data_IF_573292636530
#
_entry.id   IF_573292636530
#
_cell.length_a   1.000
_cell.length_b   1.000
_cell.length_c   1.000
_cell.angle_alpha   90.00
_cell.angle_beta   90.00
_cell.angle_gamma   90.00
#
_symmetry.space_group_name_H-M   'P 1'
#
loop_
_entity.id
_entity.type
_entity.pdbx_description
1 polymer ?
#
# COMPACT_ATOMS: atom_id res chain seq x y z
N UNK A 1 7.57 0.83 1.12
CA UNK A 1 7.22 -0.86 1.61
C UNK A 1 6.71 -0.59 2.84
N UNK A 2 5.24 -0.59 2.99
CA UNK A 2 4.60 0.06 3.96
C UNK A 2 3.29 -1.11 4.50
N UNK A 3 4.02 -1.17 6.34
CA UNK A 3 3.83 -1.96 6.62
C UNK A 3 2.80 -1.58 8.34
N UNK A 4 1.71 -2.35 8.90
CA UNK A 4 0.15 -1.81 10.07
C UNK A 4 1.75 -1.72 11.24
N UNK A 5 1.44 -0.74 12.34
CA UNK A 5 2.76 -0.86 13.04
C UNK A 5 2.99 -2.24 13.77
N UNK A 6 4.33 -2.23 13.80
CA UNK A 6 5.11 -3.53 14.29
C UNK A 6 5.53 -3.06 16.06
N UNK A 7 5.05 -3.67 16.64
CA UNK A 7 4.98 -3.41 18.23
C UNK A 7 5.85 -4.68 18.83
N UNK A 8 6.84 -4.62 19.36
CA UNK A 8 7.61 -5.80 19.49
C UNK A 8 8.18 -5.50 21.39
N UNK A 9 7.63 -6.08 21.89
CA UNK A 9 7.71 -6.08 23.34
C UNK A 9 9.07 -6.83 23.81
N UNK A 10 10.01 -6.53 24.35
CA UNK A 10 11.12 -7.16 24.71
C UNK A 10 11.65 -7.07 26.24
N UNK A 11 12.09 -8.04 26.80
CA UNK A 11 12.76 -8.34 27.98
C UNK A 11 14.33 -9.35 27.50
N UNK A 12 15.18 -8.01 27.50
CA UNK A 12 16.35 -8.75 27.39
C UNK A 12 17.46 -7.99 26.23
N UNK A 13 18.33 -8.19 26.33
CA UNK A 13 19.65 -7.90 25.23
C UNK A 13 20.01 -9.38 24.92
N UNK A 14 20.02 -9.38 24.02
CA UNK A 14 21.45 -9.89 22.79
C UNK A 14 21.08 -10.64 21.90
N UNK A 15 21.67 -10.84 20.57
CA UNK A 15 21.49 -11.16 18.88
C UNK A 15 21.29 -12.67 18.99
N UNK A 16 20.49 -12.48 18.16
CA UNK A 16 20.34 -14.01 17.03
C UNK A 16 19.56 -15.48 18.22
N UNK A 17 20.88 -15.76 18.98
CA UNK A 17 20.71 -16.53 19.74
C UNK A 17 20.22 -16.86 21.06
N UNK A 18 20.00 -15.21 21.42
CA UNK A 18 19.87 -14.98 22.65
C UNK A 18 17.93 -14.71 22.75
N UNK A 19 17.26 -14.67 22.03
CA UNK A 19 15.54 -14.25 21.73
C UNK A 19 15.13 -15.47 21.75
N UNK A 20 15.02 -16.13 23.20
CA UNK A 20 13.89 -17.06 23.70
C UNK A 20 12.43 -16.71 23.80
N UNK A 21 12.44 -15.29 24.28
CA UNK A 21 11.25 -15.17 25.01
C UNK A 21 11.19 -13.03 24.29
N UNK A 22 10.36 -12.89 23.63
CA UNK A 22 9.40 -12.06 22.90
C UNK A 22 7.93 -12.40 22.76
N UNK A 23 7.69 -11.24 22.41
CA UNK A 23 5.84 -11.39 22.22
C UNK A 23 5.79 -10.34 20.52
N UNK A 24 5.11 -10.71 19.75
CA UNK A 24 5.06 -9.70 18.40
C UNK A 24 3.63 -9.13 18.67
N UNK A 25 3.34 -8.08 18.52
CA UNK A 25 1.86 -7.32 18.02
C UNK A 25 1.77 -6.64 16.92
N UNK A 26 1.18 -6.63 16.05
CA UNK A 26 1.00 -5.91 15.16
C UNK A 26 -0.65 -5.09 15.04
N UNK A 27 -0.71 -3.74 14.77
CA UNK A 27 -2.12 -2.72 15.23
C UNK A 27 -1.88 -2.56 13.19
N UNK A 28 -3.04 -2.96 12.98
CA UNK A 28 -3.31 -2.45 11.86
C UNK A 28 -5.20 -2.26 12.14
N UNK A 29 -5.44 -0.46 11.11
CA UNK A 29 -6.60 -0.11 11.09
C UNK A 29 -7.88 -0.41 9.84
N UNK A 30 -7.23 -1.01 8.74
CA UNK A 30 -7.84 -1.82 8.16
C UNK A 30 -8.49 -2.86 8.57
N UNK A 31 -9.40 -3.29 7.66
CA UNK A 31 -9.89 -5.01 7.84
C UNK A 31 -8.81 -6.38 8.00
N UNK A 32 -8.17 -6.04 6.52
CA UNK A 32 -7.30 -6.89 6.22
C UNK A 32 -6.08 -5.82 6.33
N UNK A 33 -4.96 -6.83 6.02
CA UNK A 33 -3.60 -6.40 5.96
C UNK A 33 -3.01 -5.69 4.66
N UNK A 34 -2.17 -5.13 4.21
CA UNK A 34 -1.69 -4.80 2.75
C UNK A 34 -1.74 -3.12 2.32
N UNK A 35 -2.06 -2.24 3.86
CA UNK A 35 -2.22 -1.69 4.01
C UNK A 35 -2.56 -0.07 2.79
N UNK A 36 -1.61 0.78 1.95
CA UNK A 36 -1.80 1.44 0.55
C UNK A 36 -2.84 0.61 -0.29
N UNK A 37 -2.01 -1.31 -0.63
CA UNK A 37 -2.92 -1.31 -1.57
C UNK A 37 -4.19 -1.97 -0.92
N UNK A 38 -4.71 -1.86 0.41
CA UNK A 38 -6.19 -2.32 0.72
C UNK A 38 -6.74 -0.89 0.41
N UNK A 39 -6.03 0.21 0.78
CA UNK A 39 -7.12 1.26 0.06
C UNK A 39 -7.14 1.82 -0.73
N UNK A 40 -5.76 1.54 -1.56
CA UNK A 40 -5.91 2.25 -2.98
C UNK A 40 -6.31 1.74 -3.95
N UNK A 41 -8.03 1.34 -4.17
CA UNK A 41 -8.81 0.70 -5.09
C UNK A 41 -9.21 1.01 -6.56
N UNK A 42 -8.91 2.62 -6.55
CA UNK A 42 -9.75 2.85 -7.80
C UNK A 42 -9.36 2.84 -8.76
N UNK A 43 -10.00 2.94 -9.71
CA UNK A 43 -9.39 2.18 -11.65
C UNK A 43 -8.56 2.88 -12.48
N UNK A 44 -7.26 2.00 -12.52
CA UNK A 44 -6.31 2.26 -13.15
C UNK A 44 -5.26 2.05 -12.26
N UNK A 45 -5.22 1.94 -10.65
CA UNK A 45 -4.49 1.99 -9.95
C UNK A 45 -3.21 0.97 -9.88
N UNK A 46 -1.66 1.60 -9.61
CA UNK A 46 -0.46 0.50 -10.24
C UNK A 46 0.54 1.30 -9.99
N UNK A 47 1.77 0.58 -9.22
CA UNK A 47 2.29 0.49 -8.90
C UNK A 47 3.67 1.10 -9.69
N UNK A 48 4.34 2.63 -9.57
CA UNK A 48 5.51 3.07 -10.41
C UNK A 48 6.95 2.67 -10.57
N UNK A 49 6.86 1.69 -9.80
CA UNK A 49 8.03 0.72 -9.86
C UNK A 49 7.69 -0.76 -10.23
N UNK A 50 8.45 -0.91 -11.61
CA UNK A 50 8.55 -1.67 -12.56
C UNK A 50 8.65 -3.09 -11.09
N UNK A 51 7.40 -4.45 -11.55
CA UNK A 51 6.30 -5.12 -10.76
C UNK A 51 7.57 -6.22 -9.77
N UNK A 52 8.94 -6.78 -10.66
CA UNK A 52 9.45 -7.54 -10.35
C UNK A 52 10.76 -6.80 -9.36
N UNK A 53 11.07 -5.81 -9.47
CA UNK A 53 11.42 -5.07 -8.20
C UNK A 53 10.80 -4.31 -7.00
N UNK A 54 9.25 -4.54 -6.80
CA UNK A 54 8.69 -4.29 -6.17
C UNK A 54 8.62 -5.45 -4.34
N UNK A 55 8.75 -6.72 -5.08
CA UNK A 55 8.56 -7.62 -3.79
C UNK A 55 9.41 -7.00 -2.69
N UNK A 56 9.83 -7.82 -1.70
CA UNK A 56 10.89 -8.08 -1.07
C UNK A 56 11.94 -9.00 -1.46
N UNK A 57 13.19 -8.57 -1.35
CA UNK A 57 14.37 -8.75 -2.12
C UNK A 57 14.48 -10.63 -1.71
N UNK A 58 14.39 -10.84 -0.59
CA UNK A 58 14.08 -12.52 -0.13
C UNK A 58 12.59 -13.46 -0.23
N UNK A 59 11.99 -12.42 -0.90
CA UNK A 59 10.51 -12.74 -1.53
C UNK A 59 10.37 -12.39 -3.05
N UNK A 60 11.24 -12.71 -3.84
CA UNK A 60 11.15 -12.80 -5.39
C UNK A 60 9.59 -13.50 -5.65
N UNK A 61 8.67 -12.50 -6.51
CA UNK A 61 7.71 -12.87 -7.25
C UNK A 61 8.02 -12.81 -8.99
N UNK A 62 7.42 -14.48 -9.16
CA UNK A 62 8.43 -14.65 -10.91
C UNK A 62 7.26 -14.11 -11.74
N UNK A 63 5.64 -14.05 -10.94
CA UNK A 63 4.56 -14.96 -12.05
C UNK A 63 3.77 -13.12 -12.24
N UNK A 64 4.53 -11.56 -12.52
CA UNK A 64 3.71 -11.07 -12.58
C UNK A 64 3.62 -10.73 -13.71
N UNK A 65 2.33 -10.31 -13.78
CA UNK A 65 1.45 -9.89 -15.26
C UNK A 65 1.91 -9.31 -16.40
N UNK A 66 2.62 -8.38 -16.12
CA UNK A 66 2.82 -6.73 -16.49
C UNK A 66 4.03 -6.82 -16.17
N UNK A 67 4.73 -5.46 -16.75
CA UNK A 67 6.40 -4.73 -15.83
C UNK A 67 5.49 -3.84 -15.44
N UNK A 68 4.56 -3.35 -15.09
CA UNK A 68 3.94 -2.44 -14.10
C UNK A 68 2.89 -3.46 -13.34
N UNK A 69 2.68 -3.74 -12.30
CA UNK A 69 1.89 -4.00 -11.63
C UNK A 69 0.21 -3.20 -10.86
N UNK A 70 -1.17 -3.74 -11.31
CA UNK A 70 -1.90 -3.47 -11.08
C UNK A 70 -2.10 -3.33 -9.20
N UNK A 71 -3.04 -2.38 -8.18
CA UNK A 71 -2.78 -2.61 -6.90
C UNK A 71 -3.40 -4.13 -6.72
N UNK A 72 -3.70 -4.44 -7.22
CA UNK A 72 -4.64 -5.62 -6.72
C UNK A 72 -3.99 -6.75 -7.05
N UNK A 73 -2.62 -7.10 -7.80
CA UNK A 73 -1.64 -7.95 -7.86
C UNK A 73 -1.06 -7.88 -6.80
N UNK A 74 -0.18 -6.60 -6.49
CA UNK A 74 0.36 -6.15 -5.68
C UNK A 74 -0.42 -6.56 -3.85
N UNK A 75 -1.39 -6.27 -3.55
CA UNK A 75 -2.41 -6.64 -2.60
C UNK A 75 -1.93 -8.14 -2.40
N UNK A 76 -2.64 -8.92 -3.62
CA UNK A 76 -2.41 -10.30 -3.32
C UNK A 76 -1.25 -10.84 -2.86
N UNK A 77 0.08 -10.33 -3.53
CA UNK A 77 1.37 -10.60 -3.20
C UNK A 77 1.39 -10.69 -1.85
N UNK A 78 1.10 -9.22 -0.90
CA UNK A 78 1.54 -9.32 0.14
C UNK A 78 0.26 -9.90 1.36
N UNK A 79 -0.65 -10.52 0.98
CA UNK A 79 -1.16 -11.21 0.96
C UNK A 79 -0.97 -12.76 1.50
N UNK A 80 -0.64 -13.27 0.82
CA UNK A 80 -0.05 -14.18 0.07
C UNK A 80 0.77 -14.64 0.94
N UNK A 81 2.16 -13.68 1.37
CA UNK A 81 3.34 -13.35 2.16
C UNK A 81 2.68 -13.55 3.61
N UNK A 82 1.83 -12.87 3.78
CA UNK A 82 1.35 -13.02 5.36
C UNK A 82 0.58 -14.61 5.88
N UNK A 83 -0.06 -14.96 4.67
CA UNK A 83 -0.26 -16.56 4.53
C UNK A 83 0.81 -17.45 5.29
N UNK A 84 1.64 -17.47 3.96
CA UNK A 84 2.89 -18.29 3.73
C UNK A 84 3.60 -18.17 4.69
N UNK A 85 4.13 -17.06 5.77
CA UNK A 85 4.75 -16.54 6.75
C UNK A 85 3.85 -16.67 7.97
N UNK A 86 2.83 -17.32 7.77
CA UNK A 86 1.80 -17.20 9.46
C UNK A 86 1.85 -16.22 10.31
N UNK A 87 1.85 -14.71 9.60
CA UNK A 87 2.00 -13.90 10.23
C UNK A 87 0.39 -12.96 10.89
N UNK A 88 -0.39 -13.92 10.31
CA UNK A 88 -1.80 -13.38 11.10
C UNK A 88 -2.50 -12.84 12.27
N UNK A 89 -1.12 -14.57 13.41
CA UNK A 89 -1.59 -14.50 14.50
C UNK A 89 -1.37 -12.86 15.29
N UNK A 90 -0.32 -12.56 14.59
CA UNK A 90 0.55 -11.29 15.16
C UNK A 90 -0.80 -9.81 14.95
N UNK A 91 -1.36 -10.10 13.80
CA UNK A 91 -2.01 -8.74 13.46
C UNK A 91 -3.05 -8.27 13.98
N UNK A 92 -3.51 -7.59 14.50
CA UNK A 92 -4.86 -6.71 15.21
C UNK A 92 -5.65 -5.98 13.95
N UNK A 93 -6.11 -6.49 13.51
CA UNK A 93 -6.85 -5.59 12.50
C UNK A 93 -7.98 -5.11 12.90
N UNK A 94 -8.36 -4.08 11.82
CA UNK A 94 -9.30 -2.98 12.83
C UNK A 94 -9.18 -2.30 13.92
N UNK A 95 -7.86 -2.31 14.30
CA UNK A 95 -7.03 -1.38 15.59
C UNK A 95 -6.72 -0.01 15.53
N UNK A 96 -7.05 1.16 15.40
CA UNK A 96 -6.10 2.33 14.92
C UNK A 96 -5.50 2.67 16.48
N UNK A 97 -3.95 2.82 16.09
CA UNK A 97 -3.13 3.37 17.38
C UNK A 97 -3.88 4.64 17.50
N UNK A 98 -3.61 5.21 18.30
CA UNK A 98 -4.30 6.62 19.02
C UNK A 98 -2.70 7.34 19.59
N UNK A 99 -1.82 6.45 20.45
CA UNK A 99 -0.55 7.00 20.37
C UNK A 99 0.03 6.30 21.31
N UNK A 100 1.68 6.58 21.60
CA UNK A 100 2.43 6.34 22.90
C UNK A 100 3.09 7.06 23.77
N UNK A 101 3.59 6.59 24.99
CA UNK A 101 4.02 7.45 25.94
C UNK A 101 5.06 6.73 26.84
N UNK A 102 6.52 7.05 26.33
CA UNK A 102 7.41 6.59 27.07
C UNK A 102 7.22 6.49 28.58
N UNK A 103 7.31 5.45 28.92
CA UNK A 103 7.47 4.66 30.50
C UNK A 103 8.64 4.41 31.12
N UNK A 104 9.14 5.57 31.79
CA UNK A 104 10.38 5.23 32.59
C UNK A 104 10.66 4.13 33.47
N UNK A 105 9.37 3.98 34.36
CA UNK A 105 9.54 3.03 35.23
C UNK A 105 9.79 1.77 34.91
N UNK A 106 9.08 1.42 34.21
CA UNK A 106 8.43 -0.27 33.51
C UNK A 106 9.94 -0.49 31.78
N UNK A 107 10.24 1.38 31.91
CA UNK A 107 10.72 0.98 30.60
C UNK A 107 10.30 0.70 28.98
N UNK A 108 10.29 1.52 28.07
CA UNK A 108 9.65 1.29 26.92
C UNK A 108 7.97 2.04 26.84
N UNK A 109 7.05 1.95 26.25
CA UNK A 109 5.90 3.01 25.68
C UNK A 109 4.97 2.28 26.05
N UNK A 110 4.04 3.02 27.08
CA UNK A 110 2.52 2.64 27.10
C UNK A 110 2.12 3.23 25.85
N UNK A 111 1.00 2.52 25.46
CA UNK A 111 0.04 2.46 24.21
C UNK A 111 -0.84 2.86 24.73
N UNK A 112 -1.74 3.49 23.64
CA UNK A 112 -3.23 3.59 23.52
C UNK A 112 -3.70 2.90 21.56
N UNK A 113 -4.59 2.35 22.16
CA UNK A 113 -5.33 1.64 20.25
C UNK A 113 -6.39 1.68 20.95
N UNK A 114 -7.32 1.85 19.91
CA UNK A 114 -8.65 1.97 19.97
C UNK A 114 -9.46 0.39 18.91
N UNK A 115 -9.82 0.18 19.32
CA UNK A 115 -10.80 -1.17 18.44
C UNK A 115 -11.93 -0.32 17.64
N UNK A 116 -11.56 -0.36 16.38
CA UNK A 116 -12.22 0.57 15.30
C UNK A 116 -14.11 -0.11 15.16
N UNK A 117 -14.39 -0.99 16.05
CA UNK A 117 -15.84 -1.77 15.15
C UNK A 117 -16.30 -1.67 16.67
N UNK A 118 -15.65 -2.00 17.85
CA UNK A 118 -16.38 -1.62 18.95
C UNK A 118 -16.06 -0.18 19.76
N UNK A 119 -15.06 0.58 19.60
CA UNK A 119 -14.89 1.82 19.70
C UNK A 119 -14.06 1.68 21.02
N UNK A 120 -13.95 0.23 21.55
CA UNK A 120 -13.15 0.24 23.16
C UNK A 120 -11.65 0.53 22.89
N UNK A 121 -10.88 1.73 24.00
CA UNK A 121 -9.38 1.82 24.18
C UNK A 121 -9.12 0.97 25.02
N UNK A 122 -7.50 -0.11 24.41
CA UNK A 122 -6.98 -1.04 24.38
C UNK A 122 -6.14 -0.33 25.27
N UNK A 123 -5.51 -0.72 25.70
CA UNK A 123 -4.23 -0.10 26.52
C UNK A 123 -3.19 -1.36 26.30
N UNK A 124 -2.05 -1.13 25.99
CA UNK A 124 -1.18 -1.99 25.96
C UNK A 124 0.52 -1.71 25.95
N UNK A 125 1.53 -2.26 26.33
CA UNK A 125 2.82 -2.10 26.69
C UNK A 125 3.95 -2.90 25.41
N UNK A 126 5.16 -1.58 25.34
CA UNK A 126 6.02 -2.79 24.55
C UNK A 126 7.47 -1.94 25.12
N UNK A 127 8.38 -3.25 25.15
CA UNK A 127 9.76 -2.45 24.74
C UNK A 127 10.08 -1.58 24.02
N UNK A 128 10.00 -1.74 22.64
CA UNK A 128 9.81 -1.47 21.44
C UNK A 128 8.96 -1.17 20.65
N UNK A 129 8.69 0.06 20.23
CA UNK A 129 7.76 0.67 19.20
C UNK A 129 8.54 0.59 17.67
N UNK A 130 8.32 0.02 16.37
CA UNK A 130 8.25 -0.08 15.33
C UNK A 130 7.16 1.39 14.35
N UNK A 131 7.69 2.35 14.16
CA UNK A 131 6.62 2.98 13.42
C UNK A 131 6.54 2.39 12.04
N UNK A 132 5.50 2.18 11.18
CA UNK A 132 5.21 1.55 10.04
C UNK A 132 4.42 2.17 8.85
N UNK A 133 3.34 3.23 9.88
CA UNK A 133 2.52 3.04 9.35
C UNK A 133 2.02 3.71 7.65
N UNK A 134 3.22 4.04 7.40
CA UNK A 134 2.90 4.60 6.15
C UNK A 134 3.20 6.25 5.82
N UNK A 135 3.31 6.98 5.02
CA UNK A 135 3.36 8.32 4.92
C UNK A 135 1.66 8.81 4.02
N UNK A 136 1.19 8.11 3.38
CA UNK A 136 0.18 8.30 2.36
C UNK A 136 -1.06 7.42 2.37
N UNK A 137 -1.20 7.65 3.99
CA UNK A 137 -2.72 6.38 4.75
C UNK A 137 -3.62 7.88 5.56
N UNK A 138 -3.90 9.05 5.56
CA UNK A 138 -4.53 10.43 6.19
C UNK A 138 -5.21 10.93 5.40
N UNK A 139 -6.08 10.36 4.17
CA UNK A 139 -6.68 11.20 3.06
C UNK A 139 -7.79 12.26 3.72
N UNK A 140 -7.74 13.23 3.39
CA UNK A 140 -8.67 14.57 3.04
C UNK A 140 -9.15 14.82 2.20
N UNK A 141 -10.44 15.23 2.43
CA UNK A 141 -11.05 16.38 1.31
C UNK A 141 -10.41 17.75 0.94
N UNK A 142 -10.48 18.42 -0.01
CA UNK A 142 -10.05 19.23 -0.46
C UNK A 142 -11.02 20.71 0.47
N UNK A 143 -10.15 21.74 0.86
CA UNK A 143 -10.74 22.23 0.98
C UNK A 143 -11.74 23.17 0.63
N UNK A 144 -13.36 22.90 -0.07
CA UNK A 144 -13.73 23.38 -1.27
C UNK A 144 -14.94 23.93 -0.29
N UNK A 145 -15.49 25.51 -0.31
CA UNK A 145 -16.48 26.07 0.21
C UNK A 145 -18.13 24.90 -0.56
N UNK A 146 -18.43 24.57 0.09
CA UNK A 146 -20.00 23.95 0.16
C UNK A 146 -19.84 22.95 -0.69
N UNK A 147 -18.61 21.92 -0.43
CA UNK A 147 -18.68 20.85 -1.09
C UNK A 147 -19.23 19.49 -0.38
N UNK A 148 -19.98 19.65 0.77
CA UNK A 148 -20.98 18.93 1.59
C UNK A 148 -22.05 18.84 1.40
N UNK A 149 -22.21 20.17 0.53
CA UNK A 149 -23.82 20.23 0.19
C UNK A 149 -23.99 20.06 -1.31
N UNK A 150 -22.73 19.01 -2.16
CA UNK A 150 -22.95 18.33 -3.15
C UNK A 150 -24.07 17.51 -3.55
N UNK A 151 -25.08 17.59 -4.60
CA UNK A 151 -26.08 16.59 -4.68
C UNK A 151 -25.48 15.39 -5.12
N UNK A 152 -24.24 15.15 -5.77
CA UNK A 152 -23.67 13.78 -6.38
C UNK A 152 -22.99 13.11 -5.97
N UNK A 153 -22.32 12.31 -6.51
CA UNK A 153 -21.38 11.53 -5.65
C UNK A 153 -20.14 11.86 -5.29
N UNK A 154 -19.68 12.10 -4.27
CA UNK A 154 -18.43 12.21 -3.72
C UNK A 154 -17.40 11.28 -3.64
N UNK A 155 -16.25 11.01 -4.50
CA UNK A 155 -15.22 9.83 -4.39
C UNK A 155 -14.22 10.12 -3.78
N UNK A 156 -12.94 9.85 -3.26
CA UNK A 156 -11.79 9.99 -2.66
C UNK A 156 -11.20 8.81 -3.24
N UNK A 157 -9.85 9.06 -4.06
CA UNK A 157 -8.97 7.60 -5.01
C UNK A 157 -8.36 6.87 -3.72
N UNK A 158 -8.40 7.44 -2.44
CA UNK A 158 -7.53 6.98 -1.19
C UNK A 158 -8.79 6.09 -0.46
N UNK A 159 -10.27 6.39 -0.83
CA UNK A 159 -11.42 5.51 0.17
C UNK A 159 -12.12 5.78 -0.95
N UNK A 160 -11.72 4.40 -2.12
CA UNK A 160 -12.37 4.05 -3.35
C UNK A 160 -13.57 3.68 -2.63
N UNK A 161 -14.67 4.15 -3.10
CA UNK A 161 -16.04 3.41 -2.74
C UNK A 161 -16.47 2.41 -4.65
N UNK A 162 -16.31 0.71 -4.54
CA UNK A 162 -16.27 -0.19 -5.96
C UNK A 162 -18.08 0.07 -6.05
N UNK A 163 -18.99 0.66 -5.26
CA UNK A 163 -20.53 0.50 -5.20
C UNK A 163 -20.77 1.18 -6.72
N UNK A 164 -19.89 2.38 -6.83
CA UNK A 164 -19.96 3.75 -7.69
C UNK A 164 -20.06 3.12 -9.22
N UNK A 165 -21.07 3.10 -9.61
CA UNK A 165 -21.21 3.10 -11.27
C UNK A 165 -20.56 4.73 -12.34
N UNK A 166 -19.43 4.63 -13.03
CA UNK A 166 -19.10 5.72 -13.38
C UNK A 166 -19.57 5.81 -14.78
N UNK A 167 -20.13 4.61 -15.38
CA UNK A 167 -20.91 4.51 -16.85
C UNK A 167 -21.95 5.45 -17.38
N UNK A 168 -21.36 6.54 -18.35
CA UNK A 168 -23.01 7.64 -18.83
C UNK A 168 -22.57 8.37 -17.86
N UNK A 169 -21.67 8.76 -16.72
CA UNK A 169 -21.54 9.80 -16.07
C UNK A 169 -20.93 11.15 -16.11
N UNK A 170 -21.27 12.45 -15.78
CA UNK A 170 -20.29 13.31 -15.69
C UNK A 170 -19.72 13.39 -14.62
N UNK A 171 -18.01 13.18 -14.63
CA UNK A 171 -17.22 13.44 -13.97
C UNK A 171 -16.41 14.51 -13.70
N UNK A 172 -16.14 14.98 -12.51
CA UNK A 172 -15.14 16.41 -11.83
C UNK A 172 -13.91 15.80 -11.48
N UNK A 173 -12.98 15.81 -11.95
CA UNK A 173 -11.73 15.17 -11.68
C UNK A 173 -10.62 16.06 -11.21
N UNK A 174 -10.57 16.22 -9.76
CA UNK A 174 -9.95 17.43 -8.86
C UNK A 174 -8.14 16.90 -8.65
N UNK A 175 -7.53 17.70 -9.04
CA UNK A 175 -6.08 17.05 -9.08
C UNK A 175 -5.29 16.52 -9.80
N UNK A 176 -3.93 16.68 -10.14
CA UNK A 176 -3.17 16.41 -11.51
C UNK A 176 -2.01 15.17 -11.04
N UNK A 177 -1.72 15.08 -9.79
CA UNK A 177 -0.96 13.73 -9.25
C UNK A 177 -1.02 12.43 -9.97
N UNK A 178 -0.19 11.49 -9.34
CA UNK A 178 -0.10 10.08 -9.97
C UNK A 178 -1.30 9.69 -9.80
N UNK A 179 -2.64 9.57 -8.74
CA UNK A 179 -3.40 8.89 -8.59
C UNK A 179 -4.45 9.42 -10.07
N UNK A 180 -4.53 10.65 -10.11
CA UNK A 180 -5.19 11.29 -11.18
C UNK A 180 -4.55 10.86 -12.57
N UNK A 181 -3.54 10.90 -12.81
CA UNK A 181 -2.75 10.57 -14.17
C UNK A 181 -3.35 8.92 -13.96
N UNK A 182 -3.26 7.86 -13.11
CA UNK A 182 -3.94 6.83 -13.09
C UNK A 182 -5.23 6.80 -13.74
N UNK A 183 -5.92 7.34 -12.80
CA UNK A 183 -7.44 7.00 -12.79
C UNK A 183 -8.18 7.89 -13.88
N UNK A 184 -7.47 8.92 -14.24
CA UNK A 184 -8.17 9.60 -16.06
C UNK A 184 -8.31 8.41 -16.98
N UNK A 185 -7.26 8.07 -17.65
CA UNK A 185 -7.28 7.19 -18.59
C UNK A 185 -8.32 6.30 -18.40
N UNK A 186 -7.97 5.42 -17.26
CA UNK A 186 -8.91 4.52 -16.80
C UNK A 186 -10.23 4.87 -16.49
N UNK A 187 -10.92 5.66 -16.58
CA UNK A 187 -12.35 5.89 -16.11
C UNK A 187 -12.89 6.72 -17.98
N UNK A 188 -11.76 7.36 -18.38
CA UNK A 188 -12.52 8.21 -19.85
C UNK A 188 -13.44 7.25 -20.79
N UNK A 189 -12.93 6.10 -21.15
CA UNK A 189 -13.83 5.47 -22.09
C UNK A 189 -15.35 4.78 -21.68
N UNK A 190 -15.25 4.88 -20.56
CA UNK A 190 -16.65 4.45 -19.77
C UNK A 190 -17.57 5.83 -19.53
N UNK A 191 -17.34 6.53 -19.23
CA UNK A 191 -18.16 8.16 -18.89
C UNK A 191 -18.31 9.15 -19.86
N UNK A 192 -19.65 9.54 -19.62
CA UNK A 192 -19.64 10.46 -20.56
C UNK A 192 -19.20 11.69 -21.13
N UNK A 193 -18.58 12.37 -19.64
CA UNK A 193 -17.99 13.20 -19.54
C UNK A 193 -17.30 13.74 -18.52
N UNK A 194 -15.92 13.85 -18.60
CA UNK A 194 -14.41 14.38 -17.93
C UNK A 194 -14.53 15.93 -17.72
N UNK A 195 -14.62 16.51 -16.66
CA UNK A 195 -13.68 18.08 -16.77
C UNK A 195 -12.84 17.69 -15.64
N UNK A 196 -11.97 18.20 -15.90
CA UNK A 196 -10.24 18.07 -14.81
C UNK A 196 -10.56 19.65 -14.29
N UNK A 197 -9.80 19.73 -13.37
CA UNK A 197 -9.75 20.57 -12.29
C UNK A 197 -8.00 20.33 -12.26
N UNK A 198 -7.12 21.18 -12.48
CA UNK A 198 -5.67 21.21 -12.60
C UNK A 198 -5.29 22.79 -11.86
N UNK A 199 -4.83 22.66 -10.45
CA UNK A 199 -3.78 23.74 -9.63
C UNK A 199 -3.14 24.08 -10.08
N UNK A 200 -1.76 23.18 -10.38
CA UNK A 200 -0.60 23.01 -10.70
C UNK A 200 -0.24 21.76 -11.58
N UNK A 201 0.77 22.36 -12.55
CA UNK A 201 0.95 21.42 -14.16
C UNK A 201 2.14 19.78 -13.28
N UNK A 202 1.70 19.35 -13.95
CA UNK A 202 3.03 18.06 -13.44
C UNK A 202 3.49 17.41 -14.85
N UNK A 203 4.92 17.41 -14.61
CA UNK A 203 5.43 16.76 -15.68
C UNK A 203 5.56 15.03 -15.34
N UNK A 204 5.75 15.12 -16.71
CA UNK A 204 5.52 13.87 -17.06
C UNK A 204 6.40 13.27 -17.82
N UNK A 205 7.09 12.02 -17.12
CA UNK A 205 8.46 11.70 -18.09
C UNK A 205 7.96 10.60 -19.17
N UNK A 206 8.22 10.19 -20.25
CA UNK A 206 8.13 8.64 -20.80
C UNK A 206 8.94 7.27 -19.91
N UNK A 207 8.19 6.26 -20.36
CA UNK A 207 8.71 5.03 -20.00
C UNK A 207 10.31 5.05 -19.81
N UNK A 208 10.81 4.99 -18.56
CA UNK A 208 12.35 5.43 -18.67
C UNK A 208 13.32 4.03 -19.12
N UNK A 209 13.47 3.54 -20.09
CA UNK A 209 14.52 2.00 -20.22
C UNK A 209 13.22 1.01 -20.45
N UNK A 210 12.46 1.27 -19.81
CA UNK A 210 11.59 -0.62 -20.28
C UNK A 210 9.92 -0.35 -20.79
N UNK A 211 10.40 -0.96 -21.60
CA UNK A 211 8.83 -1.06 -22.85
C UNK A 211 8.16 -1.42 -21.69
N UNK A 212 7.15 -0.59 -21.45
CA UNK A 212 5.80 -1.11 -20.92
C UNK A 212 4.56 -2.56 -22.15
N UNK A 213 5.16 -3.49 -21.09
CA UNK A 213 3.79 -4.54 -21.66
C UNK A 213 3.48 -5.29 -20.92
N UNK A 214 2.47 -5.90 -21.10
CA UNK A 214 1.86 -7.66 -20.48
C UNK A 214 2.78 -8.61 -20.75
N UNK A 215 3.28 -9.27 -19.76
CA UNK A 215 4.29 -10.52 -19.72
C UNK A 215 3.90 -11.71 -20.94
N UNK A 216 4.59 -11.79 -21.97
CA UNK A 216 3.88 -13.27 -22.69
C UNK A 216 4.27 -14.47 -22.04
N UNK A 217 3.32 -15.88 -22.49
CA UNK A 217 3.61 -16.91 -21.87
C UNK A 217 5.28 -17.40 -21.78
N UNK A 218 5.68 -17.05 -22.86
CA UNK A 218 6.93 -17.73 -23.35
C UNK A 218 8.14 -16.18 -22.06
N UNK A 219 7.77 -15.42 -21.66
CA UNK A 219 8.79 -14.40 -20.88
C UNK A 219 8.03 -15.24 -18.99
N UNK A 220 7.43 -15.08 -18.92
CA UNK A 220 7.32 -15.86 -17.18
C UNK A 220 7.63 -17.01 -17.12
N UNK A 221 7.75 -17.91 -17.35
CA UNK A 221 8.40 -19.62 -17.65
C UNK A 221 10.12 -19.14 -17.32
N UNK A 222 10.48 -18.48 -17.90
CA UNK A 222 11.72 -18.00 -17.68
C UNK A 222 12.08 -17.32 -16.43
N UNK A 223 11.42 -16.90 -15.81
CA UNK A 223 11.69 -16.34 -14.38
C UNK A 223 11.70 -17.39 -13.47
N UNK A 224 11.03 -18.22 -13.66
CA UNK A 224 11.21 -19.29 -12.64
C UNK A 224 11.98 -20.24 -13.20
N UNK A 225 12.03 -20.61 -14.34
CA UNK A 225 12.55 -21.99 -14.40
C UNK A 225 14.36 -21.69 -15.06
N UNK A 226 14.67 -20.54 -15.11
CA UNK A 226 16.18 -20.32 -15.51
C UNK A 226 16.76 -19.66 -14.28
N UNK A 227 17.93 -20.29 -13.71
CA UNK A 227 18.74 -19.75 -12.69
C UNK A 227 19.01 -18.77 -13.07
N UNK A 228 19.28 -17.13 -11.69
CA UNK A 228 19.40 -15.85 -11.93
C UNK A 228 19.14 -14.69 -12.94
N UNK A 229 17.99 -15.43 -13.88
CA UNK A 229 17.55 -14.96 -15.07
C UNK A 229 16.82 -13.41 -14.16
N UNK A 230 15.68 -14.03 -13.36
CA UNK A 230 14.98 -12.91 -12.71
C UNK A 230 15.91 -11.74 -11.89
N UNK A 231 16.95 -12.47 -10.97
CA UNK A 231 17.83 -11.20 -10.46
C UNK A 231 18.49 -10.50 -11.38
N UNK A 232 18.78 -10.93 -12.33
CA UNK A 232 19.70 -9.98 -13.34
C UNK A 232 18.66 -8.72 -13.76
N UNK A 233 17.80 -9.56 -14.17
CA UNK A 233 16.25 -8.87 -14.94
C UNK A 233 16.22 -7.40 -13.80
N UNK A 234 15.72 -7.78 -12.71
CA UNK A 234 15.44 -6.82 -11.30
C UNK A 234 16.92 -5.89 -11.17
N UNK A 235 18.75 -6.20 -11.49
CA UNK A 235 19.99 -5.69 -11.67
C UNK A 235 19.71 -4.81 -12.61
N UNK A 236 18.91 -5.02 -13.97
CA UNK A 236 19.48 -4.67 -14.72
C UNK A 236 18.43 -3.22 -14.62
N UNK A 237 17.04 -3.69 -14.48
CA UNK A 237 16.32 -2.33 -14.13
C UNK A 237 17.15 -0.92 -13.08
N UNK A 238 17.04 -1.97 -12.08
CA UNK A 238 17.87 -0.90 -10.84
C UNK A 238 18.66 0.01 -11.66
N UNK A 239 20.14 -0.71 -12.44
CA UNK A 239 20.93 0.37 -13.09
C UNK A 239 20.20 1.62 -14.27
N UNK A 240 19.81 0.82 -15.09
CA UNK A 240 18.69 2.11 -16.20
C UNK A 240 18.12 2.78 -15.32
N UNK A 241 17.62 2.74 -14.00
CA UNK A 241 16.58 3.81 -13.06
C UNK A 241 18.00 4.78 -12.33
N UNK A 242 18.53 4.58 -12.28
CA UNK A 242 20.12 4.92 -10.97
C UNK A 242 20.97 5.71 -12.05
N UNK A 243 21.17 5.51 -12.73
CA UNK A 243 22.08 6.35 -14.23
C UNK A 243 23.48 5.44 -14.10
#
# INVERSE_FOLDING_TARGET
MHWSRCVRSFDGLQTSEAFKEYSLQVYEKNSEVSGTWFENRYPGCACDVPAHNYPWSFEPRPDWSAVYAGSNKIYAYLNDFVQKCRLSKFVKTQHGFAGATWNKEKGGYDLRVQNLVSGESVSDHCGILVNASGILNNWKWPVIPGIDRHKGTLLHTANWDDSVDLHDRHVGLIGNGSSSIQILPAIQPHIKKLTTFIREPTWLSPVQGLEQHVYSEDETPNFVTKPHTLLDYCKNIKRSLNG
#
